data_IF_858283328077
#
_entry.id   IF_858283328077
#
_cell.length_a   1.000
_cell.length_b   1.000
_cell.length_c   1.000
_cell.angle_alpha   90.00
_cell.angle_beta   90.00
_cell.angle_gamma   90.00
#
_symmetry.space_group_name_H-M   'P 1'
#
loop_
_entity.id
_entity.type
_entity.pdbx_description
1 polymer ?
#
# COMPACT_ATOMS: atom_id res chain seq x y z
N UNK A 1 2.02 4.24 -0.09
CA UNK A 1 2.62 2.67 0.44
C UNK A 1 3.61 3.21 1.41
N UNK A 2 4.27 4.12 1.39
CA UNK A 2 4.99 5.10 2.52
C UNK A 2 4.33 5.28 3.96
N UNK A 3 3.44 5.54 3.83
CA UNK A 3 2.31 6.32 4.89
C UNK A 3 2.06 5.27 5.81
N UNK A 4 2.02 4.01 4.80
CA UNK A 4 1.20 2.56 5.77
C UNK A 4 2.38 2.13 6.52
N UNK A 5 3.69 2.47 7.09
CA UNK A 5 4.43 1.98 7.75
C UNK A 5 4.85 3.39 8.86
N UNK A 6 4.09 4.32 8.71
CA UNK A 6 4.62 5.55 9.60
C UNK A 6 4.13 5.91 10.68
N UNK A 7 4.57 4.18 11.56
CA UNK A 7 4.68 4.31 12.49
C UNK A 7 6.41 4.23 13.53
N UNK A 8 6.08 4.82 14.72
CA UNK A 8 7.55 4.93 15.27
C UNK A 8 8.16 3.25 15.83
N UNK A 9 9.47 2.36 15.16
CA UNK A 9 9.95 1.57 15.68
C UNK A 9 9.29 0.27 14.45
N UNK A 10 8.74 0.58 13.12
CA UNK A 10 8.07 0.21 12.18
C UNK A 10 9.23 0.56 10.97
N UNK A 11 9.88 -0.47 10.32
CA UNK A 11 10.21 -0.22 9.21
C UNK A 11 10.12 -1.08 7.95
N UNK A 12 9.91 -0.10 6.83
CA UNK A 12 9.31 -0.84 5.54
C UNK A 12 10.52 -1.57 4.89
N UNK A 13 10.84 -2.83 4.59
CA UNK A 13 12.15 -3.68 3.90
C UNK A 13 11.84 -4.00 2.85
N UNK A 14 10.81 -4.00 1.94
CA UNK A 14 10.29 -4.41 0.57
C UNK A 14 8.95 -3.83 0.55
N UNK A 15 8.94 -3.37 -1.15
CA UNK A 15 7.25 -2.72 -1.64
C UNK A 15 7.62 -3.40 -3.35
N UNK A 16 6.21 -4.63 -2.66
CA UNK A 16 5.77 -5.14 -4.12
C UNK A 16 4.88 -4.87 -4.66
N UNK A 17 4.78 -4.54 -6.05
CA UNK A 17 3.44 -4.12 -6.34
C UNK A 17 3.16 -4.42 -7.58
N UNK A 18 2.07 -4.67 -8.01
CA UNK A 18 1.51 -5.09 -9.54
C UNK A 18 0.14 -3.97 -9.99
N UNK A 19 0.08 -3.57 -10.65
CA UNK A 19 -0.60 -2.50 -11.76
C UNK A 19 -1.66 -3.59 -12.55
N UNK A 20 -2.50 -3.33 -12.30
CA UNK A 20 -3.77 -4.29 -12.89
C UNK A 20 -4.85 -3.60 -13.36
N UNK A 21 -4.55 -2.21 -13.53
CA UNK A 21 -5.27 -1.38 -14.69
C UNK A 21 -5.05 -0.14 -15.32
N UNK A 22 -4.82 0.62 -16.29
CA UNK A 22 -4.58 1.89 -16.49
C UNK A 22 -5.15 2.83 -15.47
N UNK A 23 -4.22 4.17 -14.97
CA UNK A 23 -4.68 5.36 -14.71
C UNK A 23 -5.05 6.45 -15.60
N UNK A 24 -6.59 6.62 -15.23
CA UNK A 24 -7.53 7.43 -16.61
C UNK A 24 -7.28 8.49 -15.93
N UNK A 25 -7.29 10.10 -16.46
CA UNK A 25 -6.92 10.98 -15.81
C UNK A 25 -6.45 11.59 -15.10
N UNK A 26 -6.04 12.89 -14.67
CA UNK A 26 -5.26 13.71 -13.27
C UNK A 26 -5.94 13.56 -12.02
N UNK A 27 -6.62 12.29 -11.75
CA UNK A 27 -7.50 12.51 -10.59
C UNK A 27 -6.98 11.66 -9.93
N UNK A 28 -7.32 12.11 -8.24
CA UNK A 28 -6.91 11.72 -7.11
C UNK A 28 -6.56 10.30 -7.10
N UNK A 29 -6.08 9.27 -6.20
CA UNK A 29 -6.04 8.39 -6.11
C UNK A 29 -6.37 7.63 -4.51
N UNK A 30 -7.61 6.86 -4.32
CA UNK A 30 -7.32 6.27 -2.93
C UNK A 30 -6.37 4.88 -2.65
N UNK A 31 -5.54 5.50 -1.51
CA UNK A 31 -4.87 4.18 -1.22
C UNK A 31 -5.18 3.25 -0.01
N UNK A 32 -5.79 2.57 0.39
CA UNK A 32 -6.17 1.74 1.48
C UNK A 32 -4.95 0.83 2.03
N UNK A 33 -4.84 0.65 3.37
CA UNK A 33 -3.56 -0.37 3.69
C UNK A 33 -4.72 -1.25 4.62
N UNK A 34 -4.40 -2.49 4.73
CA UNK A 34 -4.88 -3.34 5.69
C UNK A 34 -3.76 -4.41 6.20
N UNK A 35 -3.52 -4.65 7.71
CA UNK A 35 -3.32 -5.41 8.36
C UNK A 35 -2.52 -7.03 8.10
N UNK A 36 -1.46 -7.48 7.29
CA UNK A 36 -1.54 -9.16 6.89
C UNK A 36 -0.48 -10.12 6.91
N UNK A 37 -0.88 -10.85 8.12
CA UNK A 37 0.58 -11.33 8.99
C UNK A 37 1.38 -10.55 9.04
N UNK A 38 2.91 -10.49 8.84
CA UNK A 38 4.11 -9.88 8.83
C UNK A 38 4.34 -8.38 8.28
N UNK A 39 2.95 -7.84 7.65
CA UNK A 39 3.33 -7.30 6.34
C UNK A 39 1.70 -6.51 6.55
N UNK A 40 1.70 -5.82 4.92
CA UNK A 40 0.52 -4.92 4.63
C UNK A 40 -0.04 -4.97 3.55
N UNK A 41 -1.10 -5.32 2.87
CA UNK A 41 -1.44 -5.58 2.17
C UNK A 41 -2.06 -3.82 1.59
N UNK A 42 -2.01 -3.15 0.51
CA UNK A 42 -2.66 -2.07 -0.01
C UNK A 42 -2.82 -2.10 -1.35
N UNK A 43 -3.75 -2.05 -1.67
CA UNK A 43 -4.95 -1.26 -3.12
C UNK A 43 -4.92 0.18 -3.08
N UNK A 44 -4.58 0.59 -3.95
CA UNK A 44 -4.70 1.67 -4.69
C UNK A 44 -6.36 1.85 -5.64
N UNK A 45 -7.16 2.49 -5.79
CA UNK A 45 -8.27 2.96 -6.85
C UNK A 45 -8.89 4.19 -6.74
N UNK A 46 -8.98 4.50 -7.93
CA UNK A 46 -9.27 5.79 -8.72
C UNK A 46 -10.46 6.18 -7.55
N UNK A 47 -11.13 7.70 -7.97
CA UNK A 47 -11.98 8.07 -7.78
C UNK A 47 -13.45 6.98 -8.01
N UNK A 48 -13.64 6.55 -9.39
CA UNK A 48 -14.45 5.77 -9.90
C UNK A 48 -14.61 4.11 -8.83
N UNK A 49 -13.68 4.43 -8.27
CA UNK A 49 -13.71 2.49 -7.38
C UNK A 49 -12.75 1.62 -8.34
N UNK A 50 -12.36 1.90 -9.28
CA UNK A 50 -11.31 0.61 -10.09
C UNK A 50 -10.18 0.91 -9.57
N UNK A 51 -9.92 -0.54 -9.07
CA UNK A 51 -8.68 -0.90 -8.67
C UNK A 51 -7.60 -0.94 -9.71
N UNK A 52 -6.11 0.45 -9.34
CA UNK A 52 -5.69 0.49 -10.40
C UNK A 52 -4.28 -0.06 -10.18
N UNK A 53 -4.11 -0.53 -8.83
CA UNK A 53 -2.71 -1.30 -7.97
C UNK A 53 -3.03 -2.27 -6.79
N UNK A 54 -2.46 -3.16 -6.46
CA UNK A 54 -2.31 -3.91 -5.70
C UNK A 54 -0.68 -4.13 -5.25
N UNK A 55 -0.90 -4.20 -4.01
CA UNK A 55 0.84 -4.43 -3.51
C UNK A 55 0.96 -5.11 -2.08
N UNK A 56 1.91 -4.95 -1.31
CA UNK A 56 2.15 -5.52 -0.15
C UNK A 56 3.47 -4.91 0.07
N UNK A 57 3.48 -4.75 1.79
CA UNK A 57 4.14 -3.79 2.02
C UNK A 57 5.37 -5.10 3.21
N UNK A 58 6.71 -5.12 3.30
CA UNK A 58 6.91 -6.18 4.39
C UNK A 58 7.24 -5.18 5.35
N UNK A 59 6.98 -5.37 6.63
CA UNK A 59 7.15 -4.28 7.98
C UNK A 59 7.93 -5.06 8.96
N UNK A 60 8.94 -4.62 9.20
CA UNK A 60 10.16 -5.20 10.61
C UNK A 60 9.89 -4.21 11.29
N UNK A 61 9.40 -4.80 12.63
CA UNK A 61 9.19 -4.05 13.91
C UNK A 61 10.19 -4.60 15.06
N UNK A 62 10.61 -2.81 15.48
CA UNK A 62 12.06 -3.20 16.43
C UNK A 62 11.46 -3.20 17.55
N UNK A 63 10.91 -4.50 18.06
CA UNK A 63 11.07 -4.60 19.73
C UNK A 63 11.72 -4.15 20.80
N UNK A 64 10.91 -2.99 21.11
CA UNK A 64 11.46 -1.77 22.05
C UNK A 64 11.64 -3.02 23.58
#
# INVERSE_FOLDING_TARGET
MAESVRRPGAVATAIDYRVVSPVFDHQGLVAKSVESGAGREVSIRDLSGRVTAKGRVEVEESRK
#
